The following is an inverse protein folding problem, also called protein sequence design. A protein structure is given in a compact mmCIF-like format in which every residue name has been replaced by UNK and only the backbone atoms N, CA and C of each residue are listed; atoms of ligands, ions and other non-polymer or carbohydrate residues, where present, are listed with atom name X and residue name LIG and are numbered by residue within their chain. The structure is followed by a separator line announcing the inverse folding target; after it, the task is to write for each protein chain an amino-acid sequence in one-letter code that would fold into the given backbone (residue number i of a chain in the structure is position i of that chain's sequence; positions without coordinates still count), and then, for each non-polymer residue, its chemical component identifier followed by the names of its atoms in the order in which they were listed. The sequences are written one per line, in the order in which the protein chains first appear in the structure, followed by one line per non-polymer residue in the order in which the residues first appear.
data_IF_124855215342
#
_entry.id   IF_124855215342
#
_cell.length_a   1.000
_cell.length_b   1.000
_cell.length_c   1.000
_cell.angle_alpha   90.00
_cell.angle_beta   90.00
_cell.angle_gamma   90.00
#
_symmetry.space_group_name_H-M   'P 1'
#
loop_
_entity.id
_entity.type
_entity.pdbx_description
1 polymer ?
#
# COMPACT_ATOMS: atom_id res chain seq x y z
N UNK A 1 34.08 -21.07 99.91
CA UNK A 1 33.36 -20.94 98.97
C UNK A 1 34.49 -19.98 98.60
N UNK A 2 35.68 -20.43 97.21
CA UNK A 2 35.21 -20.96 95.69
C UNK A 2 36.24 -21.67 94.74
N UNK A 3 36.57 -22.41 95.88
CA UNK A 3 37.53 -23.66 94.76
C UNK A 3 37.01 -25.46 94.11
N UNK A 4 35.78 -24.57 93.21
CA UNK A 4 34.80 -25.84 92.57
C UNK A 4 34.31 -25.22 91.08
N UNK A 5 34.77 -24.16 90.42
CA UNK A 5 34.63 -24.10 89.14
C UNK A 5 35.19 -23.61 87.97
N UNK A 6 36.73 -23.47 88.71
CA UNK A 6 38.01 -23.61 87.59
C UNK A 6 38.32 -25.30 86.95
N UNK A 7 38.72 -26.13 87.50
CA UNK A 7 38.34 -27.28 87.75
C UNK A 7 37.94 -27.90 86.43
N UNK A 8 36.54 -27.65 85.61
CA UNK A 8 35.80 -28.15 85.05
C UNK A 8 35.66 -27.86 83.91
N UNK A 9 36.46 -26.32 83.86
CA UNK A 9 36.43 -25.60 82.34
C UNK A 9 37.48 -25.83 81.54
N UNK A 10 38.63 -26.24 82.53
CA UNK A 10 40.24 -26.58 81.50
C UNK A 10 40.27 -28.24 81.12
N UNK A 11 38.99 -28.73 81.13
CA UNK A 11 38.75 -30.23 80.68
C UNK A 11 38.02 -30.24 79.15
N UNK A 12 37.18 -28.94 79.24
CA UNK A 12 36.51 -28.74 78.14
C UNK A 12 36.86 -28.12 76.87
N UNK A 13 38.28 -27.20 77.68
CA UNK A 13 38.80 -26.18 76.14
C UNK A 13 40.02 -27.33 75.84
N UNK A 14 40.76 -28.29 77.01
CA UNK A 14 41.45 -29.22 75.80
C UNK A 14 40.66 -30.33 75.14
N UNK A 15 39.84 -30.49 74.77
CA UNK A 15 38.49 -31.27 74.36
C UNK A 15 38.39 -30.91 72.51
N UNK A 16 37.98 -29.33 72.52
CA UNK A 16 37.89 -28.64 72.53
C UNK A 16 38.71 -28.53 70.74
N UNK A 17 40.56 -28.27 71.45
CA UNK A 17 41.51 -28.00 70.80
C UNK A 17 41.99 -29.57 70.08
N UNK A 18 41.78 -30.29 70.47
CA UNK A 18 41.71 -31.87 70.33
C UNK A 18 41.21 -32.25 68.82
N UNK A 19 39.72 -31.62 69.33
CA UNK A 19 38.71 -31.53 67.56
C UNK A 19 39.19 -30.64 66.84
N UNK A 20 39.86 -30.18 66.78
CA UNK A 20 40.20 -29.35 66.34
C UNK A 20 41.81 -29.45 64.96
N UNK A 21 42.32 -30.82 65.92
CA UNK A 21 44.01 -30.97 64.66
C UNK A 21 43.61 -32.03 64.62
N UNK A 22 42.42 -32.72 64.21
CA UNK A 22 41.95 -34.31 63.51
C UNK A 22 41.35 -33.72 62.07
N UNK A 23 40.80 -32.18 62.10
CA UNK A 23 40.23 -32.09 60.61
C UNK A 23 41.31 -31.36 59.93
N UNK A 24 41.79 -32.39 59.47
CA UNK A 24 43.03 -31.99 58.61
C UNK A 24 42.59 -31.24 57.74
N UNK A 25 43.83 -30.69 57.24
CA UNK A 25 43.65 -29.28 55.66
C UNK A 25 43.17 -30.54 55.04
N UNK A 26 41.56 -30.60 54.97
CA UNK A 26 40.65 -30.64 53.41
C UNK A 26 41.61 -29.45 52.83
N UNK A 27 42.61 -29.54 52.31
CA UNK A 27 42.62 -28.45 50.99
C UNK A 27 41.48 -28.85 50.21
N UNK A 28 41.15 -27.95 49.98
CA UNK A 28 39.73 -27.94 49.38
C UNK A 28 40.74 -27.94 48.17
N UNK A 29 40.50 -29.14 47.25
CA UNK A 29 41.28 -28.92 45.73
C UNK A 29 40.54 -28.16 45.12
N UNK A 30 41.54 -27.03 45.60
CA UNK A 30 40.76 -25.39 44.73
C UNK A 30 41.06 -25.87 42.96
N UNK A 31 39.64 -26.70 42.67
CA UNK A 31 39.42 -27.00 41.07
C UNK A 31 39.17 -25.37 40.56
N UNK A 32 40.58 -24.71 40.13
CA UNK A 32 40.70 -23.42 39.73
C UNK A 32 39.58 -23.77 38.40
N UNK A 33 38.39 -23.24 38.30
CA UNK A 33 37.69 -23.18 37.44
C UNK A 33 37.97 -21.74 36.52
N UNK A 34 38.38 -21.32 35.48
CA UNK A 34 38.31 -20.57 34.47
C UNK A 34 36.86 -20.55 33.88
N UNK A 35 36.01 -19.39 34.18
CA UNK A 35 34.96 -19.01 33.55
C UNK A 35 34.98 -18.14 32.66
N UNK A 36 34.52 -18.03 31.24
CA UNK A 36 34.58 -16.80 30.37
C UNK A 36 32.88 -16.51 30.46
N UNK A 37 33.01 -14.63 30.32
CA UNK A 37 31.97 -14.66 30.54
C UNK A 37 31.90 -13.19 29.48
N UNK A 38 30.61 -12.61 28.35
CA UNK A 38 31.03 -12.19 27.55
C UNK A 38 30.04 -10.71 27.48
N UNK A 39 30.24 -9.39 27.33
CA UNK A 39 29.78 -8.63 27.52
C UNK A 39 29.13 -7.98 26.25
N UNK A 40 28.60 -7.47 25.59
CA UNK A 40 28.30 -7.22 23.88
C UNK A 40 27.28 -5.54 24.15
N UNK A 41 27.87 -4.38 23.77
CA UNK A 41 27.38 -3.21 23.34
C UNK A 41 27.15 -3.18 21.84
N UNK A 42 26.12 -2.90 21.40
CA UNK A 42 25.55 -3.03 20.06
C UNK A 42 24.21 -2.06 19.84
N UNK A 43 25.03 -0.92 18.75
CA UNK A 43 24.82 -0.13 18.22
C UNK A 43 24.30 -0.17 16.75
N UNK A 44 22.79 0.50 16.22
CA UNK A 44 22.17 -0.20 14.70
C UNK A 44 22.78 1.08 14.08
N UNK A 45 23.52 0.67 12.58
CA UNK A 45 23.91 2.19 11.54
C UNK A 45 22.47 1.67 10.62
N UNK A 46 21.48 2.84 10.91
CA UNK A 46 20.29 2.27 9.85
C UNK A 46 21.05 3.48 8.05
N UNK A 47 21.29 2.86 7.52
CA UNK A 47 21.06 2.82 5.92
C UNK A 47 19.52 3.10 5.29
N UNK A 48 18.74 4.17 5.05
CA UNK A 48 17.46 4.19 4.57
C UNK A 48 17.80 4.25 2.48
N UNK A 49 16.65 3.49 2.34
CA UNK A 49 16.55 3.66 0.35
C UNK A 49 15.06 4.29 0.68
N UNK A 50 14.48 5.03 -0.42
CA UNK A 50 13.61 4.79 -0.92
C UNK A 50 13.14 4.64 -2.37
N UNK A 51 12.02 4.02 -2.43
CA UNK A 51 11.38 4.23 -3.99
C UNK A 51 10.19 4.63 -3.46
N UNK A 52 9.45 4.96 -5.14
CA UNK A 52 8.47 5.29 -5.17
C UNK A 52 7.82 4.51 -6.53
N UNK A 53 6.70 3.90 -6.66
CA UNK A 53 5.93 3.59 -7.69
C UNK A 53 4.93 4.04 -8.08
N UNK A 54 4.45 3.73 -9.40
CA UNK A 54 3.09 4.52 -9.26
C UNK A 54 2.60 3.53 -10.34
N UNK A 55 1.52 2.98 -9.82
CA UNK A 55 0.00 2.31 -10.43
C UNK A 55 -0.60 3.28 -11.36
N UNK A 56 -1.40 3.11 -12.74
CA UNK A 56 -2.29 3.46 -13.16
C UNK A 56 -3.63 2.82 -13.17
N UNK A 57 -4.64 3.79 -12.86
CA UNK A 57 -6.04 2.69 -12.71
C UNK A 57 -6.53 3.65 -13.77
N UNK A 58 -7.96 3.20 -14.82
CA UNK A 58 -8.50 3.90 -16.10
C UNK A 58 -9.75 3.71 -15.66
N UNK A 59 -10.59 4.64 -15.58
CA UNK A 59 -12.47 5.11 -16.28
C UNK A 59 -12.48 5.74 -17.22
N UNK A 60 -12.75 4.87 -18.41
CA UNK A 60 -13.33 5.46 -19.92
C UNK A 60 -15.02 5.39 -19.73
N UNK A 61 -15.62 6.67 -20.03
CA UNK A 61 -16.87 6.65 -20.09
C UNK A 61 -16.90 7.07 -21.33
N UNK A 62 -18.41 6.34 -21.81
CA UNK A 62 -18.60 6.22 -23.37
C UNK A 62 -20.08 7.19 -23.48
N UNK A 63 -20.38 8.19 -23.71
CA UNK A 63 -21.63 8.74 -24.06
C UNK A 63 -22.25 9.08 -25.23
N UNK A 64 -23.44 8.67 -25.68
CA UNK A 64 -23.72 8.34 -26.88
C UNK A 64 -25.32 9.53 -27.06
N UNK A 65 -25.22 10.86 -27.51
CA UNK A 65 -26.77 11.32 -27.71
C UNK A 65 -26.80 11.52 -29.16
N UNK A 66 -28.35 12.02 -29.04
CA UNK A 66 -28.73 12.72 -30.73
C UNK A 66 -29.04 13.91 -30.20
N UNK A 67 -28.70 14.66 -31.50
CA UNK A 67 -28.61 16.05 -31.68
C UNK A 67 -29.64 16.77 -31.64
N UNK A 68 -29.53 17.42 -30.58
CA UNK A 68 -30.86 18.48 -29.77
C UNK A 68 -31.64 17.60 -28.45
N UNK A 69 -31.00 16.57 -27.94
CA UNK A 69 -31.32 15.56 -26.94
C UNK A 69 -30.33 15.80 -25.97
N UNK A 70 -30.49 16.19 -24.66
CA UNK A 70 -29.29 16.56 -23.36
C UNK A 70 -29.76 15.12 -23.11
N UNK A 71 -30.55 14.02 -23.20
CA UNK A 71 -30.33 12.53 -22.67
C UNK A 71 -29.57 12.09 -23.81
N UNK A 72 -28.40 11.06 -22.74
CA UNK A 72 -27.59 10.21 -23.35
C UNK A 72 -28.23 9.35 -23.80
N UNK A 73 -28.29 8.69 -25.00
CA UNK A 73 -29.12 7.26 -25.32
C UNK A 73 -28.09 6.29 -24.41
N UNK A 74 -27.07 6.17 -24.97
CA UNK A 74 -25.96 5.33 -24.43
C UNK A 74 -25.24 6.24 -23.41
N UNK A 75 -24.75 5.37 -22.22
CA UNK A 75 -24.25 5.31 -21.17
C UNK A 75 -23.36 4.62 -20.64
N UNK A 76 -22.17 4.12 -21.07
CA UNK A 76 -21.39 2.67 -20.48
C UNK A 76 -19.89 3.53 -20.05
N UNK A 77 -19.30 3.02 -18.90
CA UNK A 77 -18.31 3.08 -18.39
C UNK A 77 -17.27 1.60 -18.17
N UNK A 78 -15.87 1.82 -17.88
CA UNK A 78 -15.52 0.86 -18.19
C UNK A 78 -14.14 1.32 -17.28
N UNK A 79 -13.34 0.11 -16.96
CA UNK A 79 -12.22 0.34 -15.91
C UNK A 79 -10.91 -0.05 -16.64
N UNK A 80 -11.10 0.49 -17.80
CA UNK A 80 -10.01 0.22 -19.30
C UNK A 80 -9.50 1.63 -19.95
N UNK A 81 -8.11 1.86 -20.21
CA UNK A 81 -8.62 3.04 -21.08
C UNK A 81 -8.99 2.99 -22.43
N UNK A 82 -8.81 3.84 -22.97
CA UNK A 82 -9.53 4.49 -24.47
C UNK A 82 -9.24 3.20 -25.36
N UNK A 83 -7.53 3.06 -25.11
CA UNK A 83 -6.69 2.41 -26.29
C UNK A 83 -7.39 0.61 -26.32
N UNK A 84 -8.34 0.41 -25.21
CA UNK A 84 -8.46 -1.08 -25.47
C UNK A 84 -9.65 -1.67 -25.74
N UNK A 85 -9.43 -2.82 -26.45
CA UNK A 85 -10.60 -3.56 -27.71
C UNK A 85 -12.03 -3.32 -26.97
N UNK A 86 -12.23 -3.57 -25.76
CA UNK A 86 -13.59 -3.60 -25.25
C UNK A 86 -13.98 -2.20 -25.07
N UNK A 87 -13.31 -1.13 -25.12
CA UNK A 87 -13.97 0.55 -25.19
C UNK A 87 -13.74 0.94 -26.07
N UNK A 88 -12.87 0.39 -27.30
CA UNK A 88 -13.11 0.26 -29.08
C UNK A 88 -14.41 -0.04 -29.78
N UNK A 89 -14.89 -1.68 -29.24
CA UNK A 89 -16.07 -1.96 -29.51
C UNK A 89 -17.57 -1.49 -28.68
N UNK A 90 -17.27 -0.97 -27.68
CA UNK A 90 -18.37 -0.34 -27.46
C UNK A 90 -18.58 1.23 -28.08
N UNK A 91 -17.40 1.62 -28.35
CA UNK A 91 -17.28 3.39 -29.46
C UNK A 91 -18.47 2.74 -30.93
N UNK A 92 -18.09 1.81 -31.50
CA UNK A 92 -18.77 0.90 -32.36
C UNK A 92 -20.28 0.38 -32.39
N UNK A 93 -20.65 -0.09 -31.35
CA UNK A 93 -21.59 -0.45 -30.68
C UNK A 93 -22.64 0.52 -30.40
N UNK A 94 -22.13 2.07 -29.71
CA UNK A 94 -22.80 3.34 -29.88
C UNK A 94 -23.64 3.69 -30.99
N UNK A 95 -22.13 3.65 -32.03
CA UNK A 95 -22.38 3.96 -33.19
C UNK A 95 -23.84 3.55 -33.81
N UNK A 96 -23.59 1.81 -33.82
CA UNK A 96 -25.03 1.45 -34.35
C UNK A 96 -25.95 1.67 -33.84
N UNK A 97 -26.27 1.63 -32.16
CA UNK A 97 -27.35 2.07 -31.80
C UNK A 97 -27.53 3.71 -32.32
N UNK A 98 -26.73 4.42 -32.22
CA UNK A 98 -26.68 5.70 -32.48
C UNK A 98 -27.66 6.15 -34.25
N UNK A 99 -27.38 4.74 -35.05
CA UNK A 99 -27.56 4.85 -36.57
C UNK A 99 -29.10 4.54 -36.55
N UNK A 100 -29.34 3.23 -35.67
CA UNK A 100 -31.08 2.16 -35.71
C UNK A 100 -31.59 3.59 -35.04
N UNK A 101 -31.27 4.89 -34.35
CA UNK A 101 -32.01 5.76 -33.95
C UNK A 101 -32.33 7.19 -34.71
N UNK A 102 -31.66 7.06 -36.34
CA UNK A 102 -31.45 8.56 -36.78
C UNK A 102 -31.90 7.82 -38.12
N UNK A 103 -32.43 9.31 -38.92
CA UNK A 103 -32.78 9.02 -40.50
C UNK A 103 -31.23 9.26 -41.37
N UNK A 104 -30.60 9.82 -40.92
CA UNK A 104 -29.20 9.51 -41.54
C UNK A 104 -28.34 8.73 -41.03
N UNK A 105 -28.03 7.51 -41.37
CA UNK A 105 -27.23 6.53 -40.63
C UNK A 105 -25.16 6.78 -41.06
N UNK A 106 -25.53 7.86 -41.97
CA UNK A 106 -23.86 8.16 -42.07
C UNK A 106 -23.89 9.48 -40.98
N UNK A 107 -24.22 10.57 -40.97
CA UNK A 107 -23.82 11.51 -39.98
C UNK A 107 -23.81 11.35 -38.72
N UNK A 108 -22.33 11.12 -38.04
CA UNK A 108 -22.05 11.36 -36.78
C UNK A 108 -21.05 12.23 -36.29
N UNK A 109 -20.70 12.88 -35.29
CA UNK A 109 -19.80 13.85 -34.71
C UNK A 109 -18.96 12.60 -33.53
N UNK A 110 -17.72 12.85 -33.68
CA UNK A 110 -16.74 11.75 -32.41
C UNK A 110 -16.51 10.40 -32.96
N UNK A 111 -15.70 9.90 -31.80
CA UNK A 111 -15.46 10.34 -30.42
C UNK A 111 -14.76 11.10 -30.42
N UNK A 112 -15.34 12.60 -29.51
CA UNK A 112 -14.44 13.31 -29.10
C UNK A 112 -14.59 13.38 -27.44
N UNK A 113 -13.21 13.97 -27.05
CA UNK A 113 -13.10 13.45 -25.59
C UNK A 113 -13.81 14.78 -24.86
N UNK A 114 -14.40 14.48 -23.65
CA UNK A 114 -14.98 16.04 -23.12
C UNK A 114 -14.36 16.57 -21.78
N UNK A 115 -13.99 15.50 -21.33
CA UNK A 115 -13.01 15.56 -20.44
C UNK A 115 -12.48 14.32 -19.86
N UNK A 116 -11.34 14.97 -19.52
CA UNK A 116 -10.08 14.28 -18.75
C UNK A 116 -9.25 14.31 -17.31
N UNK A 117 -9.11 13.76 -16.63
CA UNK A 117 -8.43 13.60 -15.37
C UNK A 117 -7.47 13.08 -14.67
N UNK A 118 -6.85 13.69 -13.95
CA UNK A 118 -5.52 12.06 -13.49
C UNK A 118 -5.38 12.89 -12.11
N UNK A 119 -5.91 11.79 -11.01
CA UNK A 119 -5.92 12.36 -9.52
C UNK A 119 -5.03 10.90 -8.55
N UNK A 120 -4.43 11.63 -7.92
CA UNK A 120 -4.27 10.58 -6.72
C UNK A 120 -5.15 9.72 -6.34
N UNK A 121 -5.82 8.93 -6.19
CA UNK A 121 -6.82 7.54 -5.71
C UNK A 121 -5.93 6.90 -4.69
N UNK A 122 -4.57 7.13 -4.33
CA UNK A 122 -4.50 6.10 -3.21
C UNK A 122 -3.10 6.26 -3.21
N UNK A 123 -2.39 6.16 -1.83
CA UNK A 123 -1.35 6.06 -1.47
C UNK A 123 -0.92 5.26 -0.05
N UNK A 124 0.16 4.13 -0.61
CA UNK A 124 0.32 3.69 0.37
C UNK A 124 1.69 3.22 0.26
N UNK A 125 2.29 3.14 1.64
CA UNK A 125 4.13 2.63 2.34
C UNK A 125 4.24 1.59 2.76
N UNK A 126 5.44 0.95 2.75
CA UNK A 126 5.90 -0.26 3.48
C UNK A 126 7.17 -0.14 3.96
N UNK A 127 7.24 -0.18 4.92
CA UNK A 127 8.60 -0.34 5.44
C UNK A 127 9.45 -1.54 5.45
N UNK A 128 10.32 -2.02 5.35
CA UNK A 128 10.82 -3.16 5.84
C UNK A 128 12.63 -2.56 6.23
N UNK A 129 13.00 -3.38 6.85
CA UNK A 129 14.23 -3.57 7.26
C UNK A 129 15.20 -4.94 7.83
N UNK A 130 15.94 -5.41 7.11
CA UNK A 130 16.72 -6.13 7.13
C UNK A 130 18.17 -5.94 7.56
N UNK A 131 19.15 -6.92 8.26
CA UNK A 131 20.35 -6.66 8.65
C UNK A 131 21.21 -7.32 7.50
N UNK A 132 21.88 -6.29 6.91
CA UNK A 132 23.17 -6.63 5.94
C UNK A 132 24.23 -6.67 6.37
N UNK A 133 24.67 -6.78 7.70
CA UNK A 133 26.43 -7.07 7.83
C UNK A 133 26.48 -6.44 9.64
N UNK A 134 27.64 -6.75 10.20
CA UNK A 134 27.77 -6.79 11.32
C UNK A 134 29.11 -6.63 11.69
N UNK A 135 29.73 -5.72 11.71
CA UNK A 135 30.84 -5.50 12.45
C UNK A 135 31.42 -5.45 13.45
N UNK A 136 32.84 -6.31 14.37
CA UNK A 136 32.93 -5.99 15.64
C UNK A 136 34.39 -5.03 15.62
N UNK A 137 34.17 -3.58 16.21
CA UNK A 137 34.63 -2.14 16.04
C UNK A 137 35.45 -2.35 17.14
N UNK A 138 35.56 -3.21 18.54
CA UNK A 138 36.90 -3.26 19.50
C UNK A 138 36.35 -4.66 20.40
N UNK A 139 37.47 -5.23 20.81
CA UNK A 139 37.43 -6.02 22.04
C UNK A 139 38.43 -5.81 22.89
N UNK A 140 37.60 -6.13 24.07
CA UNK A 140 38.82 -6.12 25.28
C UNK A 140 38.78 -6.95 26.10
N UNK A 141 39.56 -7.65 26.90
CA UNK A 141 39.52 -8.72 27.86
C UNK A 141 40.01 -8.59 29.15
N UNK A 142 39.72 -8.83 30.03
CA UNK A 142 40.02 -8.15 31.74
C UNK A 142 40.17 -10.03 32.24
N UNK A 143 41.14 -9.89 32.94
CA UNK A 143 41.38 -11.45 34.06
C UNK A 143 40.58 -10.91 35.46
N UNK A 144 40.08 -10.96 35.68
CA UNK A 144 39.12 -11.55 37.38
C UNK A 144 39.95 -12.55 37.97
N UNK A 145 40.90 -12.12 38.74
CA UNK A 145 41.33 -13.08 40.08
C UNK A 145 41.33 -12.87 41.51
N UNK A 146 41.16 -13.31 42.25
CA UNK A 146 41.03 -13.43 43.88
C UNK A 146 39.58 -13.82 44.41
N UNK A 147 39.51 -13.70 45.32
CA UNK A 147 38.29 -13.82 46.40
C UNK A 147 37.80 -12.59 46.56
N UNK A 148 36.93 -12.07 45.23
CA UNK A 148 36.71 -10.54 45.27
C UNK A 148 35.15 -10.26 44.69
N UNK A 149 34.38 -9.46 44.89
CA UNK A 149 33.18 -8.84 44.74
C UNK A 149 33.27 -8.27 43.52
N UNK A 150 33.03 -8.34 41.94
CA UNK A 150 33.33 -6.97 41.46
C UNK A 150 32.05 -6.35 40.43
N UNK A 151 31.88 -5.30 40.89
CA UNK A 151 30.62 -4.62 40.22
C UNK A 151 30.89 -4.20 38.55
N UNK A 152 30.21 -4.50 37.74
CA UNK A 152 30.29 -5.00 36.51
C UNK A 152 29.44 -3.61 36.06
N UNK A 153 30.13 -2.61 35.41
CA UNK A 153 29.80 -1.57 34.75
C UNK A 153 30.56 -1.45 33.43
N UNK A 154 29.74 -0.77 32.44
CA UNK A 154 30.48 -0.57 30.86
C UNK A 154 31.48 0.07 31.04
N UNK A 155 31.47 1.59 31.98
CA UNK A 155 32.78 2.15 31.68
C UNK A 155 33.67 1.83 32.51
N UNK A 156 34.00 0.71 33.28
CA UNK A 156 35.28 0.20 34.05
C UNK A 156 35.47 -0.85 33.18
N UNK A 157 34.82 -1.23 32.11
CA UNK A 157 35.03 -3.44 31.58
C UNK A 157 35.16 -2.87 30.22
N UNK A 158 35.89 -1.75 29.79
CA UNK A 158 36.38 -1.53 28.14
C UNK A 158 35.30 -0.84 27.47
N UNK A 159 34.18 -0.45 28.05
CA UNK A 159 33.44 0.14 26.50
C UNK A 159 34.01 1.22 26.21
N UNK A 160 34.08 1.38 24.73
CA UNK A 160 34.67 2.54 24.40
C UNK A 160 33.21 3.51 23.61
N UNK A 161 33.36 4.36 24.36
CA UNK A 161 32.25 5.51 24.25
C UNK A 161 32.15 6.32 22.59
N UNK A 162 33.10 5.96 21.71
CA UNK A 162 33.48 6.38 20.26
C UNK A 162 34.42 5.49 19.66
N UNK A 163 34.16 4.91 18.64
CA UNK A 163 34.64 4.29 17.72
C UNK A 163 34.41 4.31 16.18
N UNK A 164 35.44 4.74 15.33
CA UNK A 164 35.19 5.13 14.09
C UNK A 164 34.05 5.88 13.92
N UNK A 165 33.99 6.67 14.86
CA UNK A 165 33.02 7.61 14.97
C UNK A 165 31.32 7.05 14.88
N UNK A 166 31.09 5.50 15.65
CA UNK A 166 30.23 5.08 16.02
C UNK A 166 29.71 5.41 17.38
N UNK A 167 29.32 6.30 18.36
CA UNK A 167 28.78 6.06 19.77
C UNK A 167 28.13 4.99 20.50
N UNK A 168 28.75 4.94 21.24
CA UNK A 168 28.31 3.19 21.77
C UNK A 168 27.76 3.75 23.23
N UNK A 169 26.48 3.32 23.91
CA UNK A 169 25.93 3.51 25.71
C UNK A 169 27.32 2.77 26.35
N UNK A 170 27.96 3.61 27.00
CA UNK A 170 28.52 3.33 28.04
C UNK A 170 28.12 3.46 29.67
N UNK A 171 26.72 3.61 29.59
CA UNK A 171 26.01 4.11 30.57
C UNK A 171 25.36 2.10 31.46
N UNK A 172 25.48 1.62 30.52
CA UNK A 172 24.64 0.10 31.07
C UNK A 172 25.80 -0.48 31.93
N UNK A 173 24.84 -0.83 33.04
CA UNK A 173 25.55 -1.27 34.43
C UNK A 173 25.07 -2.96 33.98
N UNK A 174 25.95 -3.93 34.76
CA UNK A 174 25.52 -5.30 34.43
C UNK A 174 25.51 -6.11 35.77
N UNK A 175 25.87 -5.37 36.70
CA UNK A 175 25.42 -5.76 38.14
C UNK A 175 26.86 -6.53 38.37
N UNK A 176 26.79 -7.59 39.62
CA UNK A 176 27.97 -7.43 40.33
C UNK A 176 28.12 -9.38 39.89
N UNK A 177 29.66 -9.73 39.55
CA UNK A 177 30.23 -10.64 39.57
C UNK A 177 31.27 -11.22 40.51
N UNK A 178 31.34 -12.56 41.23
CA UNK A 178 31.87 -12.62 42.74
C UNK A 178 32.90 -13.77 41.85
N UNK A 179 34.11 -13.43 41.82
CA UNK A 179 35.00 -14.96 41.56
C UNK A 179 35.42 -15.42 43.00
N UNK A 180 35.64 -16.61 43.48
CA UNK A 180 35.89 -17.38 44.57
C UNK A 180 37.30 -17.85 44.13
N UNK A 181 37.88 -18.05 45.76
CA UNK A 181 39.08 -18.05 45.77
C UNK A 181 39.72 -19.52 44.64
N UNK A 182 40.68 -19.51 43.74
CA UNK A 182 41.73 -20.33 43.14
C UNK A 182 40.65 -19.64 41.76
N UNK A 183 39.77 -19.29 41.71
CA UNK A 183 38.47 -19.11 40.28
C UNK A 183 39.46 -18.24 39.88
N UNK A 184 39.67 -18.38 38.93
CA UNK A 184 39.45 -16.93 37.44
C UNK A 184 37.97 -16.92 36.55
N UNK A 185 38.08 -15.48 36.24
CA UNK A 185 36.83 -15.64 35.43
C UNK A 185 37.62 -14.32 34.03
N UNK A 186 37.37 -14.47 32.88
CA UNK A 186 37.64 -13.86 31.71
C UNK A 186 36.23 -12.77 31.01
N UNK A 187 36.45 -11.88 31.44
CA UNK A 187 35.28 -10.85 30.94
C UNK A 187 35.93 -10.38 29.44
N UNK A 188 35.34 -10.69 28.19
CA UNK A 188 35.22 -10.56 27.25
C UNK A 188 34.17 -9.17 27.01
N UNK A 189 34.70 -7.88 26.65
CA UNK A 189 33.86 -6.89 26.55
C UNK A 189 34.22 -6.72 24.70
N UNK A 190 32.69 -6.71 24.38
CA UNK A 190 32.49 -6.38 22.67
C UNK A 190 31.84 -5.11 22.25
N UNK A 191 32.46 -4.25 21.34
CA UNK A 191 31.43 -3.21 20.47
C UNK A 191 31.33 -3.75 19.20
N UNK A 192 29.62 -3.83 18.99
CA UNK A 192 29.20 -4.73 17.70
C UNK A 192 28.54 -3.34 16.78
N UNK A 193 28.87 -3.12 15.62
CA UNK A 193 27.97 -2.06 14.94
C UNK A 193 27.07 -3.06 13.87
N UNK A 194 25.99 -2.95 14.08
CA UNK A 194 24.66 -3.51 13.18
C UNK A 194 24.51 -2.84 12.04
N UNK A 195 24.97 -3.21 10.75
CA UNK A 195 24.60 -2.62 10.09
C UNK A 195 23.33 -2.32 9.09
N UNK A 196 21.75 -1.66 9.55
CA UNK A 196 20.63 -2.44 9.04
C UNK A 196 20.47 -1.44 7.88
N UNK A 197 19.70 -2.20 6.61
CA UNK A 197 18.68 -1.21 5.72
C UNK A 197 17.49 -1.50 5.69
N UNK A 198 16.88 0.17 5.67
CA UNK A 198 16.02 -0.12 5.89
C UNK A 198 15.17 0.82 4.66
N UNK A 199 14.41 0.12 4.01
CA UNK A 199 13.72 -0.12 2.58
C UNK A 199 12.14 0.37 2.86
N UNK A 200 11.77 1.60 2.71
CA UNK A 200 10.55 2.33 2.36
C UNK A 200 10.08 2.54 0.76
N UNK A 201 8.82 1.41 0.46
CA UNK A 201 8.47 1.28 -1.05
C UNK A 201 7.36 2.03 -0.65
N UNK A 202 7.47 3.66 -1.25
CA UNK A 202 5.66 3.83 -1.41
C UNK A 202 4.93 3.51 -3.11
N UNK A 203 4.06 3.11 -2.70
CA UNK A 203 2.89 3.13 -4.13
C UNK A 203 1.96 3.84 -3.98
N UNK A 204 1.84 4.96 -5.30
CA UNK A 204 1.11 5.70 -5.53
C UNK A 204 0.00 5.25 -6.15
N UNK A 205 -0.80 5.40 -6.73
CA UNK A 205 -2.20 4.67 -7.57
C UNK A 205 -3.02 5.88 -8.24
N UNK A 206 -2.62 6.14 -9.28
CA UNK A 206 -3.56 7.48 -9.91
C UNK A 206 -5.03 6.63 -10.68
N UNK A 207 -5.81 7.20 -10.41
CA UNK A 207 -7.27 7.17 -11.17
C UNK A 207 -6.98 7.83 -12.55
N UNK A 208 -6.81 7.74 -13.49
CA UNK A 208 -6.89 8.15 -14.90
C UNK A 208 -8.43 8.42 -15.74
N UNK A 209 -9.40 9.18 -15.58
CA UNK A 209 -10.63 9.40 -15.89
C UNK A 209 -10.38 9.45 -17.59
N UNK A 210 -11.58 9.28 -17.97
CA UNK A 210 -11.89 10.26 -19.42
C UNK A 210 -13.11 9.86 -20.30
N UNK A 211 -14.15 10.79 -20.28
CA UNK A 211 -15.12 10.72 -20.92
C UNK A 211 -15.24 11.30 -22.50
N UNK A 212 -16.03 10.16 -23.18
CA UNK A 212 -15.87 10.66 -24.71
C UNK A 212 -17.32 10.74 -24.90
N UNK A 213 -17.80 11.65 -26.12
CA UNK A 213 -19.17 11.66 -26.56
C UNK A 213 -18.97 11.36 -28.18
N UNK A 214 -20.17 10.86 -28.63
CA UNK A 214 -20.57 10.52 -29.74
C UNK A 214 -22.03 11.05 -29.68
N UNK A 215 -22.13 11.94 -31.05
CA UNK A 215 -23.62 12.74 -31.60
C UNK A 215 -23.79 12.07 -32.88
N UNK A 216 -25.19 11.71 -32.41
CA UNK A 216 -26.01 11.36 -33.39
C UNK A 216 -26.74 12.42 -34.44
N UNK A 217 -27.63 12.07 -35.61
CA UNK A 217 -28.56 13.49 -36.10
C UNK A 217 -29.62 12.89 -35.61
N UNK A 218 -30.77 13.85 -35.13
CA UNK A 218 -31.89 13.08 -34.86
C UNK A 218 -32.93 13.19 -35.90
N UNK A 219 -33.85 12.03 -35.65
CA UNK A 219 -35.20 11.97 -36.83
C UNK A 219 -35.83 13.46 -36.69
N UNK A 220 -35.92 13.70 -37.67
CA UNK A 220 -36.96 14.78 -37.96
C UNK A 220 -38.23 14.15 -38.98
N UNK A 221 -38.81 13.52 -38.29
CA UNK A 221 -40.48 12.99 -39.14
C UNK A 221 -41.06 14.55 -39.33
N UNK A 222 -40.33 15.01 -40.80
CA UNK A 222 -41.59 15.89 -41.65
C UNK A 222 -42.18 15.40 -42.39
N UNK A 223 -43.38 14.76 -41.23
CA UNK A 223 -44.84 14.53 -41.68
C UNK A 223 -44.90 16.18 -42.74
N UNK A 224 -45.39 15.21 -44.29
CA UNK A 224 -45.82 16.36 -45.17
C UNK A 224 -47.07 16.76 -44.44
N UNK A 225 -46.80 18.17 -44.15
CA UNK A 225 -48.47 18.56 -43.69
C UNK A 225 -49.36 18.66 -45.16
N UNK A 226 -50.36 18.49 -45.04
CA UNK A 226 -51.74 17.82 -45.68
C UNK A 226 -51.36 19.04 -46.74
N UNK A 227 -51.27 19.16 -47.53
CA UNK A 227 -51.27 20.42 -48.88
C UNK A 227 -52.52 20.90 -48.52
N UNK A 228 -52.89 22.21 -48.19
CA UNK A 228 -54.20 22.73 -47.86
C UNK A 228 -54.48 23.15 -49.57
N UNK A 229 -53.87 22.78 -50.67
CA UNK A 229 -54.11 22.56 -52.03
C UNK A 229 -54.74 21.43 -52.95
N UNK A 230 -55.44 20.50 -51.78
CA UNK A 230 -56.40 19.47 -52.19
C UNK A 230 -57.27 19.57 -51.86
N UNK A 231 -57.84 20.46 -50.96
CA UNK A 231 -59.43 21.04 -50.89
C UNK A 231 -59.73 21.76 -51.06
N UNK A 232 -59.02 22.66 -51.85
CA UNK A 232 -59.79 23.94 -52.63
C UNK A 232 -59.68 23.74 -54.70
N UNK A 233 -58.96 22.22 -54.90
CA UNK A 233 -59.08 21.76 -56.14
C UNK A 233 -60.20 20.67 -56.24
N UNK A 234 -60.87 20.26 -54.99
CA UNK A 234 -61.97 19.86 -55.42
C UNK A 234 -63.76 20.39 -55.26
N UNK A 235 -63.71 21.81 -54.00
CA UNK A 235 -64.25 22.37 -54.36
C UNK A 235 -64.55 23.26 -55.80
N UNK A 236 -63.62 23.61 -56.26
CA UNK A 236 -63.72 24.29 -58.18
C UNK A 236 -64.31 23.03 -58.92
N UNK A 237 -63.92 22.21 -58.63
CA UNK A 237 -64.53 21.42 -59.69
C UNK A 237 -65.97 20.96 -59.80
N UNK A 238 -66.01 21.34 -58.42
CA UNK A 238 -67.96 21.07 -57.96
C UNK A 238 -68.70 22.09 -58.25
N UNK A 239 -68.11 23.22 -58.39
CA UNK A 239 -68.55 24.70 -58.99
C UNK A 239 -68.50 24.69 -60.76
N UNK A 240 -67.82 24.07 -61.27
CA UNK A 240 -67.75 24.70 -62.24
C UNK A 240 -68.75 23.22 -63.50
N UNK A 241 -69.21 22.27 -62.70
CA UNK A 241 -70.15 21.48 -62.89
C UNK A 241 -71.88 22.10 -63.17
N UNK A 242 -71.69 22.80 -62.54
CA UNK A 242 -73.07 23.32 -62.00
C UNK A 242 -73.56 24.54 -62.43
N UNK A 243 -72.79 25.41 -63.45
CA UNK A 243 -72.51 26.70 -64.36
C UNK A 243 -72.63 26.55 -65.82
N UNK A 244 -73.02 24.90 -66.41
CA UNK A 244 -73.46 24.99 -68.08
C UNK A 244 -74.75 25.02 -68.35
N UNK A 245 -74.82 26.45 -69.30
CA UNK A 245 -76.35 26.16 -69.42
C UNK A 245 -76.95 24.88 -70.25
N UNK A 246 -78.41 24.66 -70.07
CA UNK A 246 -79.13 23.84 -71.39
C UNK A 246 -79.38 24.53 -71.94
N UNK A 247 -79.26 24.01 -73.51
CA UNK A 247 -79.45 24.72 -74.92
C UNK A 247 -80.30 23.10 -75.34
N UNK A 248 -81.40 23.60 -75.95
CA UNK A 248 -82.57 22.61 -76.42
C UNK A 248 -82.21 22.32 -77.83
N UNK A 249 -82.89 21.48 -78.65
CA UNK A 249 -82.95 21.21 -79.95
C UNK A 249 -82.16 20.50 -81.10
N UNK A 250 -82.79 19.33 -81.90
CA UNK A 250 -83.88 19.12 -82.17
C UNK A 250 -83.86 18.27 -83.58
N UNK A 251 -83.76 17.20 -84.05
CA UNK A 251 -84.46 16.18 -84.84
C UNK A 251 -83.39 15.52 -85.91
N UNK A 252 -83.69 14.95 -86.96
CA UNK A 252 -84.80 14.59 -87.42
C UNK A 252 -84.77 13.09 -87.89
N UNK A 253 -85.87 12.31 -88.55
CA UNK A 253 -86.81 10.51 -88.03
C UNK A 253 -86.01 10.02 -89.41
N UNK A 254 -85.69 8.79 -89.10
CA UNK A 254 -87.15 7.69 -89.98
C UNK A 254 -87.02 6.35 -89.99
N UNK A 255 -88.00 5.30 -90.09
CA UNK A 255 -88.85 4.15 -90.29
C UNK A 255 -87.85 3.04 -90.64
N UNK A 256 -88.07 2.25 -91.38
CA UNK A 256 -89.24 1.19 -90.89
C UNK A 256 -89.01 -0.26 -90.68
N UNK A 257 -89.69 -1.49 -90.01
CA UNK A 257 -90.02 -2.68 -89.80
C UNK A 257 -90.55 -3.04 -88.85
#
# INVERSE_FOLDING_TARGET
MFNSRIGKALVLSALAAALLGHAGLAAAQTTGGTTAMTLEHRVDSVTTVAETRTVETYSTQVLGFLAGDPTALVNVQFVLPFGDAAVQAAFVTTRSILAAASVNPLSFSGPTLTSSSRVLSNSSSTVSEVKTGEEVLWVDTVELVGQELFHLNSAQFGCVALVKGVSFDCTVDFGDVFVAAGDTVLLTSAGIADYLLRTTVTTETFLNTAVYEIVGTPITQSVPEPGTGLLVGLAGLIAWRATRPRTVSGAPASLPG
#
